data_IF_297963563000
#
_entry.id   IF_297963563000
#
_cell.length_a   1.000
_cell.length_b   1.000
_cell.length_c   1.000
_cell.angle_alpha   90.00
_cell.angle_beta   90.00
_cell.angle_gamma   90.00
#
_symmetry.space_group_name_H-M   'P 1'
#
loop_
_entity.id
_entity.type
_entity.pdbx_description
1 polymer ?
#
# COMPACT_ATOMS: atom_id res chain seq x y z
N UNK A 1 -5.39 24.77 -29.23
CA UNK A 1 -5.82 24.78 -27.25
C UNK A 1 -5.85 23.28 -26.61
N UNK A 2 -5.26 22.17 -27.60
CA UNK A 2 -5.89 20.66 -26.88
C UNK A 2 -4.69 19.74 -26.65
N UNK A 3 -3.81 20.29 -26.57
CA UNK A 3 -2.35 18.74 -26.37
C UNK A 3 -2.56 19.02 -24.60
N UNK A 4 -2.20 20.17 -24.14
CA UNK A 4 -1.74 20.12 -22.49
C UNK A 4 -3.12 20.21 -21.84
N UNK A 5 -4.24 20.08 -22.26
CA UNK A 5 -5.83 19.44 -21.47
C UNK A 5 -5.75 17.94 -21.65
N UNK A 6 -5.70 17.53 -23.06
CA UNK A 6 -5.54 15.92 -23.13
C UNK A 6 -4.71 15.48 -22.37
N UNK A 7 -3.49 16.06 -22.00
CA UNK A 7 -2.42 15.49 -21.03
C UNK A 7 -2.74 15.75 -19.78
N UNK A 8 -3.46 16.77 -18.94
CA UNK A 8 -3.82 17.00 -17.73
C UNK A 8 -5.01 15.90 -17.25
N UNK A 9 -5.84 15.47 -18.64
CA UNK A 9 -6.79 14.52 -18.65
C UNK A 9 -6.29 13.26 -17.68
N UNK A 10 -5.45 13.20 -18.83
CA UNK A 10 -4.81 11.41 -18.97
C UNK A 10 -4.07 11.30 -17.29
N UNK A 11 -3.29 12.01 -17.09
CA UNK A 11 -2.64 12.32 -15.74
C UNK A 11 -4.34 12.33 -14.79
N UNK A 12 -4.68 13.09 -14.68
CA UNK A 12 -6.43 12.64 -13.77
C UNK A 12 -6.40 11.38 -13.50
N UNK A 13 -6.69 10.81 -14.57
CA UNK A 13 -7.03 9.49 -14.51
C UNK A 13 -6.27 8.54 -14.19
N UNK A 14 -4.65 8.22 -14.37
CA UNK A 14 -3.89 7.37 -14.15
C UNK A 14 -3.96 7.88 -12.73
N UNK A 15 -3.44 9.31 -11.78
CA UNK A 15 -3.94 9.53 -10.36
C UNK A 15 -5.25 8.97 -9.21
N UNK A 16 -6.14 9.17 -9.97
CA UNK A 16 -7.41 8.37 -10.07
C UNK A 16 -7.42 6.66 -9.73
N UNK A 17 -6.87 6.25 -10.47
CA UNK A 17 -6.38 4.93 -10.41
C UNK A 17 -5.55 4.19 -9.22
N UNK A 18 -4.97 4.99 -8.99
CA UNK A 18 -3.85 4.83 -8.12
C UNK A 18 -4.51 5.02 -6.57
N UNK A 19 -5.11 6.13 -6.08
CA UNK A 19 -6.35 6.58 -5.28
C UNK A 19 -6.96 4.89 -5.17
N UNK A 20 -7.37 4.83 -6.08
CA UNK A 20 -8.50 3.76 -5.84
C UNK A 20 -8.44 2.52 -5.27
N UNK A 21 -6.90 2.03 -6.10
CA UNK A 21 -6.72 0.26 -6.49
C UNK A 21 -5.64 0.35 -4.55
N UNK A 22 -4.95 1.35 -4.55
CA UNK A 22 -4.29 1.63 -2.90
C UNK A 22 -5.18 1.89 -1.89
N UNK A 23 -6.53 2.39 -2.07
CA UNK A 23 -7.75 1.72 -1.43
C UNK A 23 -7.97 0.50 -1.17
N UNK A 24 -7.91 -0.18 -2.23
CA UNK A 24 -8.88 -1.44 -2.55
C UNK A 24 -7.88 -1.92 -1.83
N UNK A 25 -6.66 -2.38 -1.59
CA UNK A 25 -5.54 -3.15 -0.55
C UNK A 25 -5.70 -2.54 0.99
N UNK A 26 -5.68 -1.48 0.85
CA UNK A 26 -4.98 -0.75 2.08
C UNK A 26 -6.35 -0.07 3.04
N UNK A 27 -7.29 -0.13 2.06
CA UNK A 27 -8.97 0.65 2.55
C UNK A 27 -9.10 0.28 3.65
N UNK A 28 -9.30 -1.04 3.59
CA UNK A 28 -10.18 -1.94 4.91
C UNK A 28 -9.66 -2.50 6.18
N UNK A 29 -11.15 -2.67 7.23
CA UNK A 29 -10.79 -3.22 8.74
C UNK A 29 -11.05 -4.85 8.69
N UNK A 30 -9.79 -5.30 9.61
CA UNK A 30 -8.49 -4.90 10.29
C UNK A 30 -7.88 -4.57 8.87
N UNK A 31 -7.02 -3.80 9.55
CA UNK A 31 -5.69 -3.52 8.07
C UNK A 31 -4.85 -4.69 8.34
N UNK A 32 -3.82 -4.50 7.16
CA UNK A 32 -2.82 -5.37 7.39
C UNK A 32 -2.00 -6.06 8.78
N UNK A 33 -1.58 -4.65 9.25
CA UNK A 33 -0.39 -4.11 10.53
C UNK A 33 -1.34 -4.88 11.72
N UNK A 34 -2.56 -4.88 11.47
CA UNK A 34 -3.71 -5.27 13.01
C UNK A 34 -4.01 -6.80 12.49
N UNK A 35 -4.03 -7.07 11.13
CA UNK A 35 -3.79 -8.83 11.82
C UNK A 35 -1.95 -9.53 12.18
N UNK A 36 -0.87 -8.78 11.87
CA UNK A 36 0.05 -9.29 12.09
C UNK A 36 0.33 -8.90 13.65
N UNK A 37 -0.28 -7.53 14.17
CA UNK A 37 -0.18 -7.24 15.53
C UNK A 37 -0.62 -8.40 16.36
N UNK A 38 -1.68 -9.13 16.14
CA UNK A 38 -2.07 -9.56 16.50
C UNK A 38 -1.64 -11.42 17.07
N UNK A 39 -0.92 -11.40 15.78
CA UNK A 39 0.11 -12.81 16.05
C UNK A 39 1.22 -13.29 16.36
N UNK A 40 2.47 -11.72 16.63
CA UNK A 40 3.33 -11.43 16.67
C UNK A 40 3.53 -12.10 18.58
N UNK A 41 5.03 -12.67 18.81
CA UNK A 41 4.98 -12.98 19.93
C UNK A 41 5.77 -12.41 20.62
N UNK A 42 6.47 -11.58 19.77
CA UNK A 42 7.66 -10.71 20.49
C UNK A 42 7.02 -9.17 20.96
N UNK A 43 7.37 -8.73 22.56
CA UNK A 43 6.64 -7.80 22.71
C UNK A 43 7.17 -6.55 22.13
N UNK A 44 8.47 -6.36 21.51
CA UNK A 44 9.26 -5.06 21.01
C UNK A 44 8.38 -5.10 19.47
N UNK A 45 8.22 -6.44 19.02
CA UNK A 45 7.83 -6.14 17.47
C UNK A 45 5.90 -5.88 17.64
N UNK A 46 5.33 -6.26 18.65
CA UNK A 46 4.24 -6.00 19.19
C UNK A 46 3.65 -4.67 19.49
N UNK A 47 4.76 -4.05 19.83
CA UNK A 47 4.11 -2.14 20.16
C UNK A 47 4.89 -1.60 19.26
N UNK A 48 5.44 -2.16 18.40
CA UNK A 48 5.84 -1.47 17.07
C UNK A 48 4.76 -1.58 16.32
N UNK A 49 3.78 -2.83 15.60
CA UNK A 49 2.96 -3.32 14.98
C UNK A 49 2.09 -2.77 15.29
N UNK A 50 1.59 -2.03 16.45
CA UNK A 50 0.72 -1.43 17.49
C UNK A 50 0.51 0.52 17.21
N UNK A 51 2.35 0.86 16.77
CA UNK A 51 2.46 2.11 16.35
C UNK A 51 1.76 2.34 14.91
N UNK A 52 2.66 1.01 13.89
CA UNK A 52 2.12 1.16 12.58
C UNK A 52 0.31 1.11 12.51
N UNK A 53 -0.39 0.55 13.03
CA UNK A 53 -1.43 0.00 13.20
C UNK A 53 -2.41 1.70 13.07
N UNK A 54 -2.00 2.34 13.83
CA UNK A 54 -2.41 3.46 14.67
C UNK A 54 -1.90 4.30 13.43
N UNK A 55 -0.84 4.35 12.93
CA UNK A 55 -0.65 5.09 11.46
C UNK A 55 -1.13 4.74 10.67
N UNK A 56 -1.11 3.82 10.21
CA UNK A 56 -1.86 3.25 8.99
C UNK A 56 -3.62 3.39 8.66
N UNK A 57 -4.13 3.99 10.24
CA UNK A 57 -5.89 4.33 10.30
C UNK A 57 -5.59 5.39 9.87
N UNK A 58 -4.73 6.36 9.78
CA UNK A 58 -4.87 7.85 9.38
C UNK A 58 -4.58 7.36 7.80
N UNK A 59 -3.65 7.00 7.61
CA UNK A 59 -3.26 6.69 5.71
C UNK A 59 -4.64 5.73 5.33
N UNK A 60 -5.38 5.05 5.69
CA UNK A 60 -6.64 4.75 5.32
C UNK A 60 -8.06 5.76 5.05
N UNK A 61 -7.85 6.87 6.42
CA UNK A 61 -9.09 7.65 6.37
C UNK A 61 -7.95 8.76 5.33
N UNK A 62 -7.04 9.05 4.57
CA UNK A 62 -6.49 9.61 3.76
C UNK A 62 -6.72 9.62 2.44
N UNK A 63 -6.78 7.79 2.23
CA UNK A 63 -6.96 7.25 0.91
C UNK A 63 -8.62 7.57 0.80
N UNK A 64 -9.03 7.26 1.67
CA UNK A 64 -10.72 7.45 1.64
C UNK A 64 -10.83 8.69 1.01
N UNK A 65 -10.34 9.90 1.84
CA UNK A 65 -11.04 11.07 1.37
C UNK A 65 -10.39 11.47 -0.32
N UNK A 66 -9.05 10.63 -0.70
CA UNK A 66 -9.00 10.80 -1.85
C UNK A 66 -9.71 9.95 -3.18
N UNK A 67 -9.80 9.02 -2.95
CA UNK A 67 -10.79 8.37 -3.34
C UNK A 67 -12.26 9.04 -3.44
N UNK A 68 -12.67 9.65 -2.39
CA UNK A 68 -13.88 10.06 -3.02
C UNK A 68 -13.56 11.61 -3.75
N UNK A 69 -12.30 12.34 -3.41
CA UNK A 69 -12.25 13.64 -4.30
C UNK A 69 -11.75 13.26 -5.76
N UNK A 70 -11.76 11.99 -6.04
CA UNK A 70 -10.88 11.00 -7.23
C UNK A 70 -12.35 11.12 -8.08
N UNK A 71 -13.42 10.95 -7.31
CA UNK A 71 -14.65 10.59 -8.18
C UNK A 71 -14.88 8.97 -8.72
N UNK A 72 -15.42 9.01 -9.95
CA UNK A 72 -15.63 7.29 -10.17
C UNK A 72 -14.19 7.04 -10.84
N UNK A 73 -14.10 5.79 -10.40
CA UNK A 73 -12.79 4.16 -11.10
C UNK A 73 -13.26 5.29 -12.67
N UNK A 74 -12.19 5.45 -13.55
CA UNK A 74 -12.21 5.93 -15.00
C UNK A 74 -12.24 4.72 -15.72
N UNK A 75 -13.28 4.53 -16.54
CA UNK A 75 -13.74 3.47 -17.30
C UNK A 75 -12.87 2.78 -18.31
N UNK A 76 -12.46 1.63 -17.67
CA UNK A 76 -11.01 1.24 -18.74
C UNK A 76 -11.71 -0.42 -19.17
N UNK A 77 -11.36 -0.50 -20.75
CA UNK A 77 -11.50 -2.45 -20.77
C UNK A 77 -10.73 -2.59 -19.92
N UNK A 78 -11.32 -4.08 -19.40
CA UNK A 78 -10.97 -5.11 -18.50
C UNK A 78 -10.93 -4.74 -17.23
N UNK A 79 -12.22 -3.77 -17.24
CA UNK A 79 -12.27 -3.56 -15.58
C UNK A 79 -12.76 -4.85 -14.71
N UNK A 80 -13.41 -5.72 -15.21
CA UNK A 80 -13.90 -6.72 -14.13
C UNK A 80 -12.63 -7.75 -13.85
N UNK A 81 -11.45 -7.94 -14.87
CA UNK A 81 -10.16 -8.67 -14.80
C UNK A 81 -9.58 -7.89 -13.54
N UNK A 82 -9.24 -6.27 -13.91
CA UNK A 82 -8.61 -5.34 -12.94
C UNK A 82 -9.48 -5.77 -11.49
N UNK A 83 -10.30 -5.92 -11.06
CA UNK A 83 -11.05 -5.67 -9.75
C UNK A 83 -10.58 -7.41 -9.20
N UNK A 84 -11.13 -8.06 -9.98
CA UNK A 84 -10.92 -9.44 -9.85
C UNK A 84 -9.23 -9.64 -9.21
N UNK A 85 -8.49 -8.89 -10.16
CA UNK A 85 -6.42 -9.00 -10.01
C UNK A 85 -6.53 -8.54 -8.27
N UNK A 86 -7.26 -7.02 -8.56
CA UNK A 86 -6.83 -6.67 -6.80
C UNK A 86 -7.61 -6.97 -6.39
N UNK A 87 -8.60 -7.86 -5.95
CA UNK A 87 -9.39 -8.88 -4.65
C UNK A 87 -7.97 -9.92 -4.34
N UNK A 88 -7.58 -10.57 -5.55
CA UNK A 88 -7.03 -11.41 -5.06
C UNK A 88 -5.46 -11.24 -4.28
N UNK A 89 -5.30 -9.70 -4.62
CA UNK A 89 -3.81 -9.75 -4.50
C UNK A 89 -4.07 -8.83 -3.23
N UNK A 90 -5.49 -8.53 -2.77
CA UNK A 90 -5.76 -8.26 -1.47
C UNK A 90 -6.11 -9.44 -0.21
N UNK A 91 -6.31 -10.64 -0.87
CA UNK A 91 -6.14 -11.81 -0.11
C UNK A 91 -4.90 -12.34 0.24
N UNK A 92 -4.08 -12.37 -0.71
CA UNK A 92 -2.91 -12.83 -0.36
C UNK A 92 -2.04 -11.90 0.42
N UNK A 93 -2.04 -10.64 0.35
CA UNK A 93 -1.84 -9.66 1.17
C UNK A 93 -2.16 -9.90 3.10
N UNK A 94 -3.20 -10.64 2.98
CA UNK A 94 -4.49 -11.05 4.38
C UNK A 94 -3.58 -12.19 4.57
N UNK A 95 -3.17 -13.27 3.84
CA UNK A 95 -2.64 -14.52 4.21
C UNK A 95 -1.21 -14.28 4.40
N UNK A 96 -0.34 -13.38 4.06
CA UNK A 96 0.79 -12.84 3.96
C UNK A 96 0.97 -12.64 6.00
N UNK A 97 -0.01 -11.62 6.13
CA UNK A 97 -0.29 -10.69 7.58
C UNK A 97 -0.59 -11.90 8.39
N UNK A 98 -0.95 -12.44 8.01
CA UNK A 98 -1.65 -13.84 9.62
C UNK A 98 -0.44 -14.88 8.94
N UNK A 99 0.52 -14.79 8.62
CA UNK A 99 1.48 -16.13 8.33
C UNK A 99 1.84 -16.09 9.90
N UNK A 100 2.19 -17.49 10.14
CA UNK A 100 2.62 -18.02 11.29
C UNK A 100 4.38 -18.54 11.33
N UNK A 101 4.89 -18.13 10.10
CA UNK A 101 6.33 -18.41 9.80
C UNK A 101 7.04 -16.64 11.07
N UNK A 102 7.35 -17.20 11.94
CA UNK A 102 8.07 -15.82 13.33
C UNK A 102 9.11 -15.25 11.83
N UNK A 103 8.84 -14.21 12.14
CA UNK A 103 9.60 -13.01 11.42
C UNK A 103 8.63 -12.56 10.11
N UNK A 104 7.96 -13.45 9.55
CA UNK A 104 7.02 -13.23 8.07
C UNK A 104 6.09 -12.01 7.86
N UNK A 105 5.40 -11.96 8.93
CA UNK A 105 4.41 -11.07 8.92
C UNK A 105 5.27 -9.72 9.28
N UNK A 106 5.66 -9.85 10.46
CA UNK A 106 6.66 -8.06 10.61
C UNK A 106 7.66 -7.99 9.54
N UNK A 107 8.16 -8.68 8.78
CA UNK A 107 9.07 -8.68 7.73
C UNK A 107 8.01 -8.11 6.68
N UNK A 108 6.69 -8.31 6.64
CA UNK A 108 6.19 -7.69 5.11
C UNK A 108 5.80 -6.14 6.14
N UNK A 109 5.04 -5.90 7.44
CA UNK A 109 5.12 -5.10 7.89
C UNK A 109 6.11 -3.96 7.69
N UNK A 110 7.17 -4.16 8.05
CA UNK A 110 8.36 -3.54 7.70
C UNK A 110 8.52 -3.13 6.26
N UNK A 111 8.64 -4.20 5.32
CA UNK A 111 8.47 -3.39 4.10
C UNK A 111 7.42 -2.47 3.58
N UNK A 112 6.49 -2.90 4.35
CA UNK A 112 5.36 -1.63 3.58
C UNK A 112 5.29 -0.59 4.01
N UNK A 113 5.90 -0.30 5.43
CA UNK A 113 6.26 0.64 5.98
C UNK A 113 7.28 1.72 5.19
N UNK A 114 8.15 0.95 4.71
CA UNK A 114 9.46 1.52 3.59
C UNK A 114 8.75 1.60 2.62
N UNK A 115 7.86 0.76 1.79
CA UNK A 115 7.43 1.27 0.82
C UNK A 115 6.41 2.42 0.78
N UNK A 116 5.60 2.41 2.04
CA UNK A 116 4.64 3.49 1.83
C UNK A 116 5.91 4.67 2.12
N UNK A 117 6.64 5.06 2.66
CA UNK A 117 7.39 6.02 2.54
C UNK A 117 8.20 6.43 0.95
N UNK A 118 7.80 6.00 0.32
CA UNK A 118 8.03 5.89 -1.36
C UNK A 118 6.48 6.23 -1.92
N UNK A 119 5.25 5.45 -1.92
CA UNK A 119 4.11 5.41 -2.27
C UNK A 119 3.81 7.09 -1.80
N UNK A 120 3.43 7.38 -0.51
CA UNK A 120 3.07 8.66 0.13
C UNK A 120 3.54 10.02 -0.68
N UNK A 121 4.53 10.29 -1.11
CA UNK A 121 4.76 11.37 -2.32
C UNK A 121 3.27 11.31 -3.13
N UNK A 122 3.45 10.16 -3.93
CA UNK A 122 2.71 10.27 -5.07
C UNK A 122 1.27 10.53 -4.45
N UNK A 123 0.96 9.77 -3.90
CA UNK A 123 -0.72 10.65 -3.03
C UNK A 123 -0.82 11.97 -2.71
N UNK A 124 -0.03 12.16 -2.46
CA UNK A 124 0.28 13.63 -1.94
C UNK A 124 0.25 14.43 -3.00
N UNK A 125 0.89 14.13 -4.72
CA UNK A 125 0.74 14.59 -5.59
C UNK A 125 -0.86 14.39 -6.26
N UNK A 126 -1.57 13.41 -6.04
CA UNK A 126 -3.27 12.64 -6.10
C UNK A 126 -3.56 14.09 -5.31
N UNK A 127 -3.50 14.19 -4.38
CA UNK A 127 -4.23 15.11 -3.07
C UNK A 127 -4.39 16.82 -3.96
N UNK A 128 -2.49 17.11 -3.81
CA UNK A 128 -2.83 18.33 -4.72
C UNK A 128 -3.50 18.67 -5.91
N UNK A 129 -3.74 17.63 -6.70
CA UNK A 129 -4.32 17.63 -8.40
C UNK A 129 -5.60 17.67 -8.24
N UNK A 130 -6.27 17.27 -6.53
CA UNK A 130 -7.84 16.67 -6.23
C UNK A 130 -8.13 18.06 -5.53
N UNK A 131 -7.15 19.22 -5.10
CA UNK A 131 -7.65 20.11 -4.05
C UNK A 131 -8.15 19.27 -2.43
N UNK A 132 -7.37 18.34 -2.49
CA UNK A 132 -7.32 17.92 -0.79
C UNK A 132 -6.58 17.64 -0.20
N UNK A 133 -6.24 18.04 1.23
CA UNK A 133 -5.50 18.45 2.62
C UNK A 133 -4.95 17.01 2.33
N UNK A 134 -3.70 17.31 2.30
CA UNK A 134 -2.42 16.11 2.56
C UNK A 134 -2.11 16.33 4.65
N UNK A 135 -2.64 15.33 5.18
CA UNK A 135 -2.31 15.20 6.66
C UNK A 135 -0.87 14.84 6.48
N UNK A 136 -0.51 15.13 8.20
CA UNK A 136 0.87 14.25 8.11
C UNK A 136 1.08 13.06 8.02
N UNK A 137 1.95 12.52 8.07
CA UNK A 137 2.47 11.03 8.08
C UNK A 137 2.88 10.63 9.02
N UNK A 138 2.31 10.09 10.18
CA UNK A 138 2.13 9.78 11.42
C UNK A 138 3.01 7.88 11.57
N UNK A 139 3.08 7.40 10.41
CA UNK A 139 4.10 6.23 10.28
C UNK A 139 5.42 6.32 11.06
N UNK A 140 6.05 5.38 11.61
CA UNK A 140 7.19 4.94 11.98
C UNK A 140 8.31 5.58 10.31
N UNK A 141 9.28 6.41 10.92
CA UNK A 141 9.98 6.58 9.72
C UNK A 141 11.26 5.37 9.67
N UNK A 142 11.75 5.22 8.16
CA UNK A 142 12.67 4.25 7.71
C UNK A 142 13.68 3.70 8.68
N UNK A 143 14.56 4.43 9.90
CA UNK A 143 15.18 4.27 10.16
C UNK A 143 14.79 3.83 11.79
N UNK A 144 13.84 4.22 12.36
CA UNK A 144 13.27 3.44 13.17
C UNK A 144 12.99 2.01 13.10
N UNK A 145 12.23 1.76 11.82
CA UNK A 145 11.80 0.56 11.33
C UNK A 145 13.28 -0.79 10.89
N UNK A 146 14.36 -0.04 10.70
CA UNK A 146 15.58 -0.27 10.12
C UNK A 146 15.93 -0.82 11.65
N UNK A 147 16.05 -0.19 12.32
CA UNK A 147 16.77 -0.32 13.89
C UNK A 147 16.00 -1.46 14.60
N UNK A 148 14.36 -1.86 14.07
CA UNK A 148 13.77 -2.85 14.52
C UNK A 148 14.07 -4.10 13.99
N UNK A 149 14.36 -3.83 12.83
CA UNK A 149 14.49 -5.21 12.14
C UNK A 149 16.24 -5.87 12.53
N UNK A 150 16.78 -4.81 12.59
CA UNK A 150 18.25 -5.15 13.41
C UNK A 150 18.09 -6.11 14.61
N UNK A 151 17.66 -5.57 15.20
CA UNK A 151 16.77 -5.96 16.95
C UNK A 151 16.05 -7.69 16.92
N UNK A 152 15.50 -7.74 16.16
CA UNK A 152 14.58 -8.35 15.74
C UNK A 152 15.17 -9.64 14.87
N UNK A 153 15.88 -9.41 14.34
CA UNK A 153 17.07 -10.53 13.58
C UNK A 153 17.62 -11.04 14.44
N UNK A 154 17.17 -11.79 15.18
CA UNK A 154 18.05 -12.74 16.38
C UNK A 154 18.88 -13.89 16.06
N UNK A 155 17.99 -14.68 14.54
CA UNK A 155 18.66 -15.56 13.70
C UNK A 155 18.31 -15.78 12.66
N UNK A 156 19.15 -16.32 11.64
CA UNK A 156 19.43 -16.37 10.43
C UNK A 156 17.85 -16.89 9.54
N UNK A 157 17.26 -18.00 10.72
CA UNK A 157 15.87 -18.27 10.28
C UNK A 157 14.89 -17.17 10.34
N UNK A 158 14.73 -16.36 11.38
CA UNK A 158 14.23 -15.20 11.63
C UNK A 158 13.97 -14.28 10.47
N UNK A 159 15.28 -13.99 10.28
CA UNK A 159 16.04 -12.79 9.31
C UNK A 159 15.62 -12.74 8.00
N UNK A 160 15.81 -14.27 7.34
CA UNK A 160 15.44 -14.77 6.13
C UNK A 160 13.73 -15.25 6.36
N UNK A 161 13.07 -15.16 7.04
CA UNK A 161 11.54 -14.89 7.09
C UNK A 161 11.09 -13.44 6.98
N UNK A 162 11.39 -12.76 7.49
CA UNK A 162 11.56 -11.06 7.38
C UNK A 162 11.88 -10.40 6.17
N UNK A 163 13.24 -10.75 5.36
CA UNK A 163 13.18 -10.75 4.02
C UNK A 163 12.09 -10.93 3.03
N UNK A 164 11.59 -12.21 3.35
CA UNK A 164 11.09 -12.79 2.48
C UNK A 164 9.03 -12.51 2.62
N UNK A 165 9.03 -11.76 3.75
CA UNK A 165 7.87 -10.84 4.01
C UNK A 165 7.94 -9.74 3.45
N UNK A 166 9.18 -9.46 3.90
CA UNK A 166 9.37 -7.32 2.83
C UNK A 166 9.20 -7.99 1.19
N UNK A 167 9.38 -8.68 1.00
CA UNK A 167 9.80 -9.63 -0.36
C UNK A 167 8.74 -9.31 -1.06
N UNK A 168 7.79 -9.58 -0.46
CA UNK A 168 6.02 -10.62 -0.72
C UNK A 168 5.56 -9.05 -1.34
N UNK A 169 5.51 -8.53 0.24
CA UNK A 169 4.94 -6.93 -0.39
C UNK A 169 5.21 -6.17 -1.37
N UNK A 170 6.63 -6.16 -0.98
CA UNK A 170 6.99 -5.63 -2.52
C UNK A 170 6.47 -5.83 -3.96
N UNK A 171 6.26 -7.30 -3.73
CA UNK A 171 5.78 -7.95 -5.01
C UNK A 171 4.48 -7.62 -5.53
N UNK A 172 3.67 -7.57 -4.42
CA UNK A 172 2.33 -7.31 -4.74
C UNK A 172 2.05 -5.67 -5.32
N UNK A 173 2.90 -4.82 -4.40
CA UNK A 173 2.98 -3.00 -5.05
C UNK A 173 3.35 -3.20 -6.20
N UNK A 174 4.75 -3.79 -6.32
CA UNK A 174 4.62 -4.16 -8.13
C UNK A 174 3.93 -4.26 -8.94
N UNK A 175 3.19 -5.54 -8.28
CA UNK A 175 2.18 -6.37 -9.13
C UNK A 175 0.86 -4.90 -9.40
N UNK A 176 0.56 -4.20 -8.61
CA UNK A 176 -0.20 -3.41 -8.60
C UNK A 176 0.13 -2.57 -9.40
N UNK A 177 1.38 -1.86 -9.49
CA UNK A 177 1.91 -0.61 -10.42
C UNK A 177 1.65 -1.16 -11.90
N UNK A 178 1.98 -2.66 -12.45
CA UNK A 178 2.11 -3.29 -13.37
C UNK A 178 0.44 -3.24 -14.00
N UNK A 179 -0.46 -3.35 -12.94
CA UNK A 179 -1.99 -3.20 -13.52
C UNK A 179 -2.11 -1.96 -13.33
N UNK A 180 -1.67 -0.66 -13.14
CA UNK A 180 -1.91 0.21 -13.51
C UNK A 180 -1.68 1.00 -14.58
N UNK A 181 -0.61 0.59 -14.41
CA UNK A 181 0.21 0.94 -16.25
C UNK A 181 -0.99 -0.42 -17.39
N UNK A 182 -0.67 -1.19 -17.24
CA UNK A 182 -1.65 -1.72 -18.50
C UNK A 182 -3.27 -1.17 -18.40
N UNK A 183 -3.74 -0.65 -17.63
CA UNK A 183 -4.91 -0.31 -17.61
C UNK A 183 -4.79 1.40 -18.28
N UNK A 184 -3.40 2.06 -17.76
CA UNK A 184 -3.19 3.19 -19.29
C UNK A 184 -3.07 3.29 -20.18
N UNK A 185 -2.30 2.23 -20.46
CA UNK A 185 -1.80 1.61 -22.28
C UNK A 185 -3.37 1.23 -22.70
N UNK A 186 -4.22 0.02 -21.89
CA UNK A 186 -5.36 -0.26 -22.76
C UNK A 186 -6.38 1.35 -22.97
N UNK A 187 -6.55 2.02 -21.90
CA UNK A 187 -6.88 3.49 -22.61
C UNK A 187 -6.37 4.49 -23.79
N UNK A 188 -5.21 3.85 -23.69
CA UNK A 188 -4.83 4.95 -25.12
C UNK A 188 -4.97 3.75 -26.11
N UNK A 189 -5.43 2.71 -26.28
CA UNK A 189 -5.60 1.96 -27.37
C UNK A 189 -7.60 2.22 -27.86
N UNK A 190 -7.94 2.97 -27.44
CA UNK A 190 -9.02 3.79 -27.58
C UNK A 190 -9.49 5.38 -28.86
#
# INVERSE_FOLDING_TARGET
MNRAADVLGKAARDLADAAHYLCMLHGRRPGLTDLAANRTESPDAHNWLMTVSAGFEHERAYLARLTVAAGPVPATPGQAATDAAVLGQRQALEMLFRSDRRGCALGAALGLVLDWHAVRPLLDAVAKRFDVRVPPMILPDTISATELAERIADTPTIERAMLFGAAQILAQHRGLWNLLEARRAAREQL
#
